data_IF_881664965628
#
_entry.id   IF_881664965628
#
_cell.length_a   1.000
_cell.length_b   1.000
_cell.length_c   1.000
_cell.angle_alpha   90.00
_cell.angle_beta   90.00
_cell.angle_gamma   90.00
#
_symmetry.space_group_name_H-M   'P 1'
#
loop_
_entity.id
_entity.type
_entity.pdbx_description
1 polymer ?
#
# COMPACT_ATOMS: atom_id res chain seq x y z
N UNK A 1 15.54 10.45 -5.80
CA UNK A 1 15.81 10.53 -4.08
C UNK A 1 17.10 11.27 -3.56
N UNK A 2 18.07 11.88 -4.72
CA UNK A 2 19.00 13.07 -4.08
C UNK A 2 20.00 12.68 -2.86
N UNK A 3 20.28 11.19 -3.35
CA UNK A 3 20.97 10.34 -2.70
C UNK A 3 22.49 9.57 -3.04
N UNK A 4 23.60 9.84 -2.71
CA UNK A 4 24.70 8.96 -2.98
C UNK A 4 24.34 7.60 -3.80
N UNK A 5 25.01 7.58 -4.67
CA UNK A 5 24.76 6.07 -5.23
C UNK A 5 25.12 5.33 -4.77
N UNK A 6 25.95 5.09 -3.74
CA UNK A 6 26.15 3.64 -2.83
C UNK A 6 25.33 3.86 -1.78
N UNK A 7 24.87 4.57 -1.39
CA UNK A 7 23.45 4.95 -0.31
C UNK A 7 22.35 3.79 -0.57
N UNK A 8 21.40 3.38 -1.24
CA UNK A 8 20.26 2.47 -1.82
C UNK A 8 21.03 1.14 -2.16
N UNK A 9 21.81 0.78 -2.68
CA UNK A 9 22.73 -0.78 -2.90
C UNK A 9 23.24 -1.12 -1.63
N UNK A 10 24.00 -0.24 -0.58
CA UNK A 10 24.31 -0.25 0.61
C UNK A 10 23.33 -0.65 1.99
N UNK A 11 22.28 -0.16 1.74
CA UNK A 11 21.25 0.01 2.65
C UNK A 11 20.71 -1.32 1.86
N UNK A 12 20.27 -1.62 0.76
CA UNK A 12 19.57 -2.76 0.29
C UNK A 12 20.70 -4.38 0.67
N UNK A 13 21.81 -4.23 0.70
CA UNK A 13 22.60 -5.45 1.57
C UNK A 13 22.45 -5.43 2.98
N UNK A 14 22.66 -4.58 3.92
CA UNK A 14 22.06 -4.19 5.06
C UNK A 14 20.66 -4.82 5.91
N UNK A 15 20.06 -4.50 4.25
CA UNK A 15 18.72 -5.08 4.88
C UNK A 15 17.49 -4.08 5.86
N UNK A 16 17.48 -4.92 7.46
CA UNK A 16 16.33 -4.42 8.30
C UNK A 16 17.19 -3.71 8.59
N UNK A 17 18.84 -3.92 9.40
CA UNK A 17 19.49 -2.70 9.86
C UNK A 17 19.50 -1.23 9.41
N UNK A 18 19.58 -1.42 8.19
CA UNK A 18 19.40 -0.03 7.14
C UNK A 18 17.89 0.53 7.31
N UNK A 19 17.10 -0.17 7.30
CA UNK A 19 15.54 0.13 7.96
C UNK A 19 15.56 0.75 8.97
N UNK A 20 16.19 0.13 10.23
CA UNK A 20 15.92 0.73 11.73
C UNK A 20 16.46 1.43 11.77
N UNK A 21 18.12 2.09 11.04
CA UNK A 21 18.98 3.35 10.76
C UNK A 21 17.51 4.08 10.20
N UNK A 22 17.40 4.58 9.26
CA UNK A 22 16.28 5.31 8.58
C UNK A 22 15.37 5.85 9.23
N UNK A 23 14.69 5.28 9.98
CA UNK A 23 13.60 5.36 10.71
C UNK A 23 14.39 5.91 12.06
N UNK A 24 14.85 5.46 12.75
CA UNK A 24 15.48 5.76 14.26
C UNK A 24 15.79 7.35 13.86
N UNK A 25 17.03 7.85 12.55
CA UNK A 25 17.33 9.11 12.42
C UNK A 25 16.30 10.02 11.61
N UNK A 26 15.85 9.92 10.83
CA UNK A 26 14.69 10.45 9.93
C UNK A 26 13.14 9.96 10.37
N UNK A 27 12.85 8.87 10.83
CA UNK A 27 11.19 8.63 10.77
C UNK A 27 10.41 9.39 12.21
N UNK A 28 9.39 9.64 12.00
CA UNK A 28 8.21 10.09 12.80
C UNK A 28 8.03 9.30 13.70
N UNK A 29 8.00 9.75 15.37
CA UNK A 29 7.54 9.04 16.34
C UNK A 29 6.26 8.10 15.81
N UNK A 30 5.37 7.86 14.80
CA UNK A 30 4.63 6.62 14.26
C UNK A 30 5.18 5.98 13.21
N UNK A 31 6.15 6.36 12.92
CA UNK A 31 7.18 5.46 11.98
C UNK A 31 8.03 4.35 12.87
N UNK A 32 8.76 5.09 14.12
CA UNK A 32 8.93 4.53 14.93
C UNK A 32 8.35 3.35 15.73
N UNK A 33 6.83 3.58 16.14
CA UNK A 33 6.17 2.71 16.63
C UNK A 33 6.06 1.28 16.19
N UNK A 34 5.49 2.32 14.22
CA UNK A 34 5.34 1.25 13.81
C UNK A 34 6.37 0.10 13.18
N UNK A 35 7.95 0.52 13.24
CA UNK A 35 8.49 -0.21 13.00
C UNK A 35 8.71 -1.13 14.11
N UNK A 36 8.62 -0.84 15.87
CA UNK A 36 8.68 -1.81 16.84
C UNK A 36 7.45 -2.50 16.50
N UNK A 37 6.45 -2.20 16.17
CA UNK A 37 5.45 -3.48 16.04
C UNK A 37 5.26 -4.47 15.17
N UNK A 38 5.94 -3.90 13.97
CA UNK A 38 6.76 -4.81 12.65
C UNK A 38 7.76 -5.75 13.34
N UNK A 39 8.41 -5.35 14.12
CA UNK A 39 9.71 -6.10 14.34
C UNK A 39 9.15 -7.22 15.48
N UNK A 40 8.55 -6.89 16.50
CA UNK A 40 8.22 -7.55 17.90
C UNK A 40 7.04 -7.76 18.95
N UNK A 41 6.08 -7.21 17.77
CA UNK A 41 4.84 -7.67 18.14
C UNK A 41 4.23 -8.37 17.36
N UNK A 42 3.14 -8.99 18.18
CA UNK A 42 2.22 -10.29 17.61
C UNK A 42 0.98 -9.41 16.82
N UNK A 43 0.14 -9.43 15.35
CA UNK A 43 -0.78 -8.99 14.87
C UNK A 43 -1.70 -8.67 16.17
N UNK A 44 -2.55 -8.01 15.88
CA UNK A 44 -3.50 -7.79 16.74
C UNK A 44 -3.69 -7.70 18.13
N UNK A 45 -1.86 -7.37 18.51
CA UNK A 45 -1.79 -6.73 20.05
C UNK A 45 -1.76 -5.09 20.32
N UNK A 46 -1.13 -4.61 19.02
CA UNK A 46 -1.53 -2.81 19.28
C UNK A 46 -2.92 -2.85 20.03
N UNK A 47 -2.81 -1.62 20.74
CA UNK A 47 -4.41 -0.90 20.83
C UNK A 47 -4.15 0.38 20.63
N UNK A 48 -3.67 0.88 19.64
CA UNK A 48 -3.60 1.73 18.66
C UNK A 48 -4.57 2.07 17.59
N UNK A 49 -5.47 2.56 17.72
CA UNK A 49 -6.65 2.88 16.61
C UNK A 49 -6.70 3.90 15.28
N UNK A 50 -6.88 3.54 14.47
CA UNK A 50 -6.85 4.32 12.94
C UNK A 50 -8.03 5.05 12.45
N UNK A 51 -8.02 4.79 11.15
CA UNK A 51 -9.10 5.56 10.55
C UNK A 51 -10.69 4.74 10.65
N UNK A 52 -11.49 5.54 11.20
CA UNK A 52 -12.77 4.71 11.48
C UNK A 52 -12.26 3.63 13.28
N UNK A 53 -12.21 4.19 13.87
CA UNK A 53 -11.33 3.23 14.96
C UNK A 53 -10.90 2.21 14.64
N UNK A 54 -10.23 1.47 13.24
CA UNK A 54 -9.72 0.15 13.04
C UNK A 54 -8.56 0.05 13.74
N UNK A 55 -8.49 -0.70 14.61
CA UNK A 55 -7.27 -1.39 15.00
C UNK A 55 -6.33 -2.46 14.13
N UNK A 56 -4.87 -2.84 13.94
CA UNK A 56 -4.14 -3.21 13.23
C UNK A 56 -4.26 -4.84 12.97
N UNK A 57 -4.40 -5.37 12.17
CA UNK A 57 -4.82 -7.04 12.46
C UNK A 57 -6.10 -7.35 13.09
N UNK A 58 -6.65 -6.87 12.93
CA UNK A 58 -8.12 -6.83 13.75
C UNK A 58 -9.21 -7.04 12.15
N UNK A 59 -10.79 -6.99 12.62
CA UNK A 59 -11.78 -6.82 12.00
C UNK A 59 -12.62 -5.67 12.40
N UNK A 60 -13.45 -4.91 11.97
CA UNK A 60 -13.97 -3.98 12.36
C UNK A 60 -14.85 -3.99 13.71
N UNK A 61 -15.13 -5.05 14.47
CA UNK A 61 -15.18 -5.20 15.80
C UNK A 61 -14.11 -5.03 16.77
N UNK A 62 -12.64 -5.21 16.42
CA UNK A 62 -11.35 -5.00 17.42
C UNK A 62 -10.97 -6.26 17.70
N UNK A 63 -11.38 -7.64 17.06
CA UNK A 63 -11.27 -8.97 17.43
C UNK A 63 -10.33 -9.15 15.77
N UNK A 64 -8.79 -9.79 16.59
CA UNK A 64 -7.85 -10.50 15.81
C UNK A 64 -8.47 -11.28 14.23
N UNK A 65 -8.12 -10.74 13.41
CA UNK A 65 -8.46 -11.51 11.83
C UNK A 65 -7.92 -13.28 11.92
N UNK A 66 -8.84 -13.81 11.99
CA UNK A 66 -8.16 -15.70 11.27
C UNK A 66 -6.96 -15.45 10.59
N UNK A 67 -6.68 -14.87 9.38
CA UNK A 67 -5.46 -14.60 8.45
C UNK A 67 -4.55 -14.08 8.97
N UNK A 68 -5.04 -13.74 10.34
CA UNK A 68 -3.70 -13.07 11.59
C UNK A 68 -3.32 -13.92 12.90
N UNK A 69 -3.58 -14.93 12.73
CA UNK A 69 -3.36 -16.35 13.99
C UNK A 69 -2.44 -17.31 13.22
N UNK A 70 -1.69 -17.65 14.14
CA UNK A 70 -1.17 -18.96 13.68
C UNK A 70 -1.03 -19.65 15.19
N UNK A 71 -0.89 -21.25 15.16
CA UNK A 71 -0.49 -22.30 15.88
C UNK A 71 0.42 -22.74 17.02
N UNK A 72 0.95 -22.06 17.68
CA UNK A 72 1.85 -21.96 18.05
C UNK A 72 2.34 -23.23 18.75
N UNK A 73 4.00 -23.61 19.28
CA UNK A 73 3.99 -25.14 19.69
C UNK A 73 3.50 -26.11 20.48
N UNK A 74 2.51 -25.53 21.16
CA UNK A 74 1.96 -25.81 22.20
C UNK A 74 0.49 -26.10 21.55
N UNK A 75 0.02 -25.81 20.49
CA UNK A 75 -1.40 -26.19 20.09
C UNK A 75 -2.09 -24.81 20.47
N UNK A 76 -1.51 -23.36 20.53
CA UNK A 76 -2.34 -22.20 21.06
C UNK A 76 -2.45 -21.58 20.18
N UNK A 77 -3.23 -20.73 19.68
CA UNK A 77 -3.43 -19.96 18.72
C UNK A 77 -3.00 -18.62 19.14
N UNK A 78 -1.77 -17.61 18.86
CA UNK A 78 -1.32 -16.41 18.53
C UNK A 78 -1.29 -15.42 17.46
N UNK A 79 -1.14 -14.16 17.89
CA UNK A 79 -1.15 -13.74 16.75
C UNK A 79 0.22 -13.76 16.06
N UNK A 80 0.32 -13.73 14.42
CA UNK A 80 1.61 -13.89 13.53
C UNK A 80 2.23 -12.42 14.30
N UNK A 81 3.60 -13.07 13.92
CA UNK A 81 5.01 -12.37 14.34
C UNK A 81 5.67 -12.25 13.08
N UNK A 82 6.75 -11.24 12.97
CA UNK A 82 7.40 -10.89 11.50
C UNK A 82 8.25 -12.33 11.02
N UNK A 83 8.60 -13.39 11.54
CA UNK A 83 9.00 -14.89 10.97
C UNK A 83 7.71 -15.10 10.51
N UNK A 84 6.49 -15.47 10.71
CA UNK A 84 5.64 -16.07 10.46
C UNK A 84 4.53 -15.50 8.92
N UNK A 85 4.90 -13.99 8.81
CA UNK A 85 4.61 -13.21 7.66
C UNK A 85 5.47 -13.66 6.54
N UNK A 86 7.03 -13.73 7.24
CA UNK A 86 8.44 -14.25 6.36
C UNK A 86 7.90 -15.59 5.92
N UNK A 87 7.53 -16.58 6.64
CA UNK A 87 7.65 -17.57 6.68
C UNK A 87 6.44 -17.66 5.75
N UNK A 88 5.20 -17.39 5.38
CA UNK A 88 4.31 -17.29 4.64
C UNK A 88 4.31 -17.94 2.87
N UNK A 89 3.57 -18.55 2.52
CA UNK A 89 3.83 -19.49 1.21
C UNK A 89 3.92 -17.97 -0.11
N UNK A 90 3.52 -17.10 0.09
CA UNK A 90 3.48 -16.21 -0.90
C UNK A 90 5.00 -15.17 -0.58
N UNK A 91 5.41 -15.41 1.02
CA UNK A 91 6.28 -14.39 0.29
C UNK A 91 7.88 -15.45 0.40
N UNK A 92 7.58 -16.28 0.80
CA UNK A 92 8.68 -17.46 -0.04
C UNK A 92 8.90 -17.70 -0.95
N UNK A 93 7.27 -17.42 -1.86
CA UNK A 93 7.37 -17.87 -3.47
C UNK A 93 8.20 -16.51 -3.81
N UNK A 94 7.99 -15.34 -3.26
CA UNK A 94 8.48 -13.80 -3.89
C UNK A 94 9.63 -13.46 -3.34
N UNK A 95 10.25 -14.36 -2.39
CA UNK A 95 11.40 -13.96 -2.08
C UNK A 95 11.73 -12.88 -1.52
N UNK A 96 10.30 -12.71 -0.27
CA UNK A 96 10.80 -11.68 0.73
C UNK A 96 11.35 -12.02 1.65
N UNK A 97 11.82 -10.86 2.76
CA UNK A 97 12.59 -10.86 3.81
C UNK A 97 11.95 -9.75 4.67
N UNK A 98 12.99 -10.14 6.18
CA UNK A 98 11.90 -9.22 6.88
C UNK A 98 12.18 -7.26 6.43
N UNK A 99 13.58 -7.19 5.83
CA UNK A 99 13.48 -6.06 4.91
C UNK A 99 12.31 -5.32 4.74
N UNK A 100 11.21 -5.94 4.00
CA UNK A 100 10.63 -5.16 2.96
C UNK A 100 9.50 -4.64 3.96
N UNK A 101 9.42 -3.49 4.21
CA UNK A 101 8.57 -3.02 5.25
C UNK A 101 7.94 -1.48 4.59
N UNK A 102 6.85 -0.94 5.18
CA UNK A 102 6.01 0.09 4.42
C UNK A 102 5.62 1.12 5.52
N UNK A 103 6.09 2.21 5.38
CA UNK A 103 5.28 3.35 6.30
C UNK A 103 4.93 4.83 5.61
N UNK A 104 4.04 5.05 6.57
CA UNK A 104 2.75 5.80 5.63
C UNK A 104 3.51 7.48 5.37
N UNK A 105 4.71 7.90 6.73
CA UNK A 105 5.39 9.01 6.35
C UNK A 105 5.91 9.34 4.78
N UNK A 106 6.42 7.73 3.93
CA UNK A 106 7.37 7.88 2.98
C UNK A 106 6.42 8.89 1.70
N UNK A 107 5.05 8.55 1.50
CA UNK A 107 4.31 9.45 1.12
C UNK A 107 4.56 11.22 0.30
N UNK A 108 4.27 11.96 1.74
CA UNK A 108 4.71 13.27 1.33
C UNK A 108 5.88 13.51 0.80
N UNK A 109 6.99 13.51 1.43
CA UNK A 109 8.28 13.15 0.24
C UNK A 109 8.20 13.22 -0.48
N UNK A 110 7.54 11.74 -1.17
CA UNK A 110 7.30 11.49 -2.73
C UNK A 110 7.17 12.57 -3.36
N UNK A 111 5.81 13.13 -2.78
CA UNK A 111 5.00 14.33 -3.47
C UNK A 111 5.89 15.29 -3.15
N UNK A 112 6.68 15.77 -2.47
CA UNK A 112 7.04 17.13 -2.60
C UNK A 112 8.28 17.09 -3.85
N UNK A 113 8.22 18.02 -5.08
CA UNK A 113 8.78 18.34 -5.99
C UNK A 113 9.98 19.88 -5.68
N UNK A 114 9.24 20.15 -4.82
CA UNK A 114 10.20 21.33 -4.20
C UNK A 114 11.27 21.21 -3.45
N UNK A 115 11.44 19.59 -2.53
CA UNK A 115 12.33 19.06 -2.19
C UNK A 115 13.33 18.43 -3.11
N UNK A 116 13.09 18.40 -3.84
CA UNK A 116 13.71 17.52 -5.33
C UNK A 116 14.30 18.32 -5.82
N UNK A 117 13.92 19.57 -6.54
CA UNK A 117 14.62 20.44 -7.06
C UNK A 117 15.87 21.31 -6.42
N UNK A 118 15.08 21.33 -4.98
CA UNK A 118 16.27 21.97 -3.61
C UNK A 118 17.83 20.45 -4.00
N UNK A 119 17.61 19.82 -4.19
CA UNK A 119 18.32 18.64 -4.08
C UNK A 119 18.48 17.97 -2.57
N UNK A 120 17.46 17.91 -1.95
CA UNK A 120 17.16 17.31 -0.78
C UNK A 120 16.93 15.93 -0.57
N UNK A 121 17.73 15.20 -0.22
CA UNK A 121 17.40 13.16 0.24
C UNK A 121 16.09 12.86 0.90
N UNK A 122 15.59 12.38 -0.07
CA UNK A 122 14.56 11.20 0.88
C UNK A 122 14.96 11.04 2.69
N UNK A 123 13.63 11.05 3.44
CA UNK A 123 14.44 10.98 4.69
C UNK A 123 14.47 9.59 4.93
N UNK A 124 13.85 8.40 4.21
CA UNK A 124 13.61 6.71 4.15
C UNK A 124 14.06 6.25 2.52
N UNK A 125 14.99 6.48 2.03
CA UNK A 125 15.58 5.99 0.82
C UNK A 125 15.57 5.15 0.35
N UNK A 126 16.36 3.93 1.24
CA UNK A 126 16.30 2.45 1.63
C UNK A 126 15.12 1.80 1.80
N UNK A 127 14.30 2.41 2.15
CA UNK A 127 12.99 2.12 2.97
C UNK A 127 12.19 2.03 1.53
N UNK A 128 12.31 3.06 0.96
CA UNK A 128 11.70 3.27 -0.49
C UNK A 128 12.18 2.28 -1.70
N UNK A 129 13.32 2.03 -1.55
CA UNK A 129 13.71 1.21 -2.40
C UNK A 129 13.55 -0.18 -2.09
N UNK A 130 13.65 -0.64 -0.74
CA UNK A 130 12.92 -1.79 -0.11
C UNK A 130 11.25 -2.34 -0.70
N UNK A 131 10.42 -0.95 -0.32
CA UNK A 131 9.27 -1.08 -0.68
C UNK A 131 9.42 -1.47 -1.98
N UNK A 132 9.87 -0.21 -3.16
CA UNK A 132 9.81 -0.96 -4.64
C UNK A 132 10.19 -2.11 -4.72
N UNK A 133 11.32 -2.68 -4.49
CA UNK A 133 11.84 -4.27 -4.52
C UNK A 133 10.57 -5.15 -4.07
N UNK A 134 10.35 -5.45 -3.05
CA UNK A 134 8.96 -6.33 -2.58
C UNK A 134 8.01 -5.77 -3.42
N UNK A 135 7.01 -4.79 -4.24
CA UNK A 135 6.64 -4.82 -5.06
C UNK A 135 6.66 -5.47 -6.31
N UNK A 136 8.12 -5.64 -6.84
CA UNK A 136 8.43 -6.37 -7.97
C UNK A 136 8.27 -7.76 -7.86
N UNK A 137 8.89 -8.25 -6.70
CA UNK A 137 9.19 -9.67 -6.29
C UNK A 137 7.89 -10.31 -6.36
N UNK A 138 6.74 -9.36 -5.41
CA UNK A 138 5.24 -9.99 -5.38
C UNK A 138 4.76 -9.97 -6.69
N UNK A 139 4.83 -9.33 -7.67
CA UNK A 139 4.65 -10.18 -8.90
C UNK A 139 4.87 -11.70 -9.70
N UNK A 140 5.90 -11.91 -8.94
CA UNK A 140 5.90 -13.51 -9.32
C UNK A 140 4.61 -14.49 -8.65
N UNK A 141 3.86 -13.73 -7.19
CA UNK A 141 3.04 -13.92 -6.61
C UNK A 141 1.68 -14.04 -7.54
N UNK A 142 1.32 -12.98 -7.98
CA UNK A 142 0.29 -12.73 -8.99
C UNK A 142 0.41 -13.40 -10.06
N UNK A 143 1.35 -13.88 -10.59
CA UNK A 143 1.43 -14.83 -12.05
C UNK A 143 1.29 -16.05 -11.70
N UNK A 144 1.76 -16.56 -10.73
CA UNK A 144 1.51 -17.65 -10.16
C UNK A 144 -0.03 -18.17 -10.16
N UNK A 145 -0.57 -17.46 -8.85
CA UNK A 145 -2.17 -17.64 -8.02
C UNK A 145 -2.81 -17.27 -9.35
N UNK A 146 -2.38 -16.53 -10.66
CA UNK A 146 -2.94 -16.42 -11.47
C UNK A 146 -2.84 -17.16 -12.72
N UNK A 147 -1.93 -18.20 -12.66
CA UNK A 147 -1.39 -19.59 -13.50
C UNK A 147 -2.91 -20.33 -14.24
N UNK A 148 -3.52 -19.27 -15.67
CA UNK A 148 -3.94 -19.87 -16.38
C UNK A 148 -5.01 -18.42 -17.00
N UNK A 149 -6.36 -18.61 -16.86
CA UNK A 149 -7.59 -18.06 -17.09
C UNK A 149 -7.45 -16.48 -16.47
N UNK A 150 -7.05 -16.98 -15.30
CA UNK A 150 -6.79 -15.43 -14.18
C UNK A 150 -6.41 -14.44 -14.31
N UNK A 151 -4.65 -14.96 -14.90
CA UNK A 151 -4.06 -14.00 -15.08
C UNK A 151 -4.41 -12.41 -16.06
N UNK A 152 -5.13 -12.47 -17.09
CA UNK A 152 -5.60 -11.73 -18.12
C UNK A 152 -6.71 -11.25 -17.35
N UNK A 153 -7.11 -11.45 -16.14
CA UNK A 153 -8.48 -11.17 -15.99
C UNK A 153 -8.69 -9.99 -15.50
N UNK A 154 -9.59 -8.91 -16.04
CA UNK A 154 -9.92 -7.59 -15.91
C UNK A 154 -10.34 -7.19 -14.55
N UNK A 155 -9.60 -6.43 -13.61
CA UNK A 155 -10.07 -5.90 -12.35
C UNK A 155 -10.44 -4.98 -12.27
N UNK A 156 -11.25 -4.25 -11.64
CA UNK A 156 -11.65 -2.79 -10.98
C UNK A 156 -11.00 -2.86 -9.90
N UNK A 157 -10.00 -1.45 -9.88
CA UNK A 157 -9.38 -1.40 -8.22
C UNK A 157 -10.32 0.26 -8.50
N UNK A 158 -10.42 0.89 -6.95
CA UNK A 158 -10.79 1.86 -6.25
C UNK A 158 -9.87 2.64 -5.67
N UNK A 159 -10.16 3.76 -6.08
CA UNK A 159 -9.18 4.85 -4.36
C UNK A 159 -10.18 6.11 -4.33
N UNK A 160 -10.19 6.25 -3.22
CA UNK A 160 -10.76 7.18 -2.79
C UNK A 160 -10.15 8.57 -2.52
N UNK A 161 -10.36 9.74 -2.87
CA UNK A 161 -10.20 10.86 -2.35
C UNK A 161 -10.70 11.65 -2.09
N UNK A 162 -10.56 12.33 -0.84
CA UNK A 162 -11.28 13.54 -0.11
C UNK A 162 -11.40 14.80 -0.23
N UNK A 163 -11.89 15.92 -0.23
CA UNK A 163 -11.86 17.19 -0.15
C UNK A 163 -10.97 17.03 -2.11
N UNK A 164 -11.35 16.87 -2.66
CA UNK A 164 -10.80 16.98 -4.10
C UNK A 164 -12.03 17.03 -5.18
N UNK A 165 -11.60 17.94 -6.17
CA UNK A 165 -12.07 17.35 -7.43
C UNK A 165 -10.89 16.99 -8.48
N UNK A 166 -11.55 16.25 -9.74
CA UNK A 166 -10.36 15.93 -10.76
C UNK A 166 -10.04 16.74 -11.29
N UNK A 167 -8.63 17.85 -11.28
CA UNK A 167 -8.23 18.83 -11.84
C UNK A 167 -8.57 18.72 -13.62
N UNK A 168 -9.20 19.77 -14.63
CA UNK A 168 -9.40 19.62 -16.09
C UNK A 168 -7.70 18.98 -16.33
N UNK A 169 -6.77 19.37 -16.76
CA UNK A 169 -5.46 18.98 -16.38
C UNK A 169 -5.15 17.86 -16.99
N UNK A 170 -5.80 17.12 -15.41
CA UNK A 170 -5.35 15.58 -14.90
C UNK A 170 -6.65 14.71 -15.93
N UNK A 171 -7.51 15.26 -16.43
CA UNK A 171 -8.64 14.64 -17.28
C UNK A 171 -8.37 14.82 -18.75
N UNK A 172 -7.40 15.58 -19.21
CA UNK A 172 -6.91 16.17 -20.73
C UNK A 172 -5.33 15.13 -20.81
N UNK A 173 -4.50 14.80 -19.66
CA UNK A 173 -3.10 14.66 -19.97
C UNK A 173 -2.83 13.45 -18.86
N UNK A 174 -3.50 12.77 -17.98
CA UNK A 174 -3.30 12.01 -16.59
C UNK A 174 -2.18 13.12 -16.03
N UNK A 175 -2.03 11.47 -14.89
CA UNK A 175 -1.11 12.32 -13.80
C UNK A 175 0.00 11.09 -13.34
N UNK A 176 0.64 11.45 -12.88
CA UNK A 176 2.01 10.45 -11.98
C UNK A 176 1.48 10.67 -10.65
N UNK A 177 0.94 9.56 -9.69
CA UNK A 177 1.39 8.88 -8.67
C UNK A 177 2.72 9.02 -8.10
N UNK A 178 3.59 10.09 -7.30
CA UNK A 178 5.07 9.50 -7.27
C UNK A 178 5.09 8.60 -6.04
N UNK A 179 4.04 8.90 -5.37
CA UNK A 179 3.95 7.95 -3.79
C UNK A 179 3.75 6.50 -4.21
N UNK A 180 3.99 5.38 -3.53
CA UNK A 180 3.13 4.06 -3.49
C UNK A 180 1.69 4.72 -3.52
N UNK A 181 0.54 4.04 -4.55
CA UNK A 181 -0.82 4.23 -4.47
C UNK A 181 -1.55 3.12 -4.06
N UNK A 182 -2.01 3.21 -2.74
CA UNK A 182 -3.08 1.95 -2.22
C UNK A 182 -4.45 2.00 -3.51
N UNK A 183 -5.07 1.18 -2.97
CA UNK A 183 -6.55 0.95 -4.11
C UNK A 183 -7.18 -0.43 -3.20
N UNK A 184 -8.09 -0.28 -3.63
CA UNK A 184 -8.55 -1.54 -3.18
C UNK A 184 -10.03 -2.64 -4.10
N UNK A 185 -10.27 -3.49 -4.04
CA UNK A 185 -11.25 -3.89 -4.96
C UNK A 185 -12.55 -4.00 -4.58
N UNK A 186 -12.68 -3.80 -2.93
CA UNK A 186 -13.90 -3.34 -2.25
C UNK A 186 -14.22 -1.42 -2.43
N UNK A 187 -15.12 -1.50 -3.13
CA UNK A 187 -15.83 0.05 -3.54
C UNK A 187 -16.33 0.41 -1.86
N UNK A 188 -16.92 -0.25 -0.97
CA UNK A 188 -17.17 0.66 0.14
C UNK A 188 -16.11 0.98 0.92
N UNK A 189 -14.84 0.37 0.93
CA UNK A 189 -13.44 0.68 1.49
C UNK A 189 -13.49 2.43 0.35
N UNK A 190 -13.05 2.30 -0.35
CA UNK A 190 -13.22 3.43 -1.29
C UNK A 190 -13.52 4.46 -0.71
N UNK A 191 -15.46 4.03 -0.63
CA UNK A 191 -16.08 5.39 -0.57
C UNK A 191 -15.78 5.99 0.94
N UNK A 192 -15.74 4.86 2.07
CA UNK A 192 -15.60 5.52 3.35
C UNK A 192 -13.78 6.36 3.30
N UNK A 193 -12.97 6.21 3.14
CA UNK A 193 -12.08 7.29 2.49
C UNK A 193 -12.29 7.90 1.59
N UNK A 194 -12.87 8.26 1.37
CA UNK A 194 -13.74 9.70 0.76
C UNK A 194 -14.68 10.56 0.73
N UNK A 195 -15.32 9.59 1.68
CA UNK A 195 -16.22 9.98 2.51
C UNK A 195 -16.46 11.88 2.79
N UNK A 196 -16.76 12.60 2.16
CA UNK A 196 -16.60 14.55 2.07
C UNK A 196 -17.54 15.01 1.20
N UNK A 197 -17.55 16.37 1.51
CA UNK A 197 -18.47 17.30 0.49
C UNK A 197 -18.30 17.04 -0.55
N UNK A 198 -17.09 16.80 -1.27
CA UNK A 198 -16.59 16.97 -2.37
C UNK A 198 -15.57 15.30 -2.55
N UNK A 199 -15.68 14.53 -3.21
CA UNK A 199 -15.38 13.12 -3.33
C UNK A 199 -14.84 12.75 -4.67
N UNK A 200 -13.53 12.22 -4.97
CA UNK A 200 -13.19 11.45 -6.19
C UNK A 200 -12.92 10.60 -5.74
N UNK A 201 -14.10 9.35 -6.76
CA UNK A 201 -13.41 7.72 -6.59
C UNK A 201 -12.40 7.49 -8.60
N UNK A 202 -11.69 7.05 -7.92
CA UNK A 202 -10.59 6.55 -9.53
C UNK A 202 -11.30 5.10 -9.52
N UNK A 203 -11.72 4.98 -10.54
CA UNK A 203 -11.66 3.46 -10.98
C UNK A 203 -10.84 2.51 -11.55
N UNK A 204 -9.64 2.31 -11.31
CA UNK A 204 -8.65 1.71 -12.15
C UNK A 204 -9.13 0.56 -12.66
N UNK A 205 -9.02 0.62 -14.21
CA UNK A 205 -9.27 -0.50 -15.29
C UNK A 205 -7.89 -1.06 -15.62
N UNK A 206 -7.62 -2.54 -14.88
CA UNK A 206 -6.41 -3.49 -15.24
C UNK A 206 -6.83 -4.48 -15.48
N UNK A 207 -6.56 -5.32 -17.14
CA UNK A 207 -6.67 -5.73 -17.97
C UNK A 207 -5.92 -6.99 -17.71
N UNK A 208 -4.67 -7.06 -16.58
CA UNK A 208 -3.90 -7.90 -16.18
C UNK A 208 -3.44 -7.93 -14.88
N UNK A 209 -2.51 -8.91 -14.73
CA UNK A 209 -2.00 -8.50 -13.16
C UNK A 209 -0.41 -8.04 -13.51
N UNK A 210 0.17 -7.67 -14.84
CA UNK A 210 0.68 -6.97 -14.72
C UNK A 210 0.93 -5.01 -15.15
N UNK A 211 -0.55 -5.06 -15.19
CA UNK A 211 -0.82 -3.43 -15.34
C UNK A 211 -1.26 -3.07 -13.83
N UNK A 212 -1.42 -4.05 -12.75
CA UNK A 212 -1.63 -4.02 -11.10
C UNK A 212 -0.77 -3.86 -10.57
N UNK A 213 -0.49 -3.45 -9.30
CA UNK A 213 -0.53 -3.62 -7.73
C UNK A 213 -0.28 -4.93 -7.43
N UNK A 214 0.61 -5.67 -6.64
CA UNK A 214 0.08 -6.91 -6.07
C UNK A 214 -0.98 -7.16 -4.87
N UNK A 215 -1.79 -7.73 -4.84
CA UNK A 215 -2.68 -7.85 -3.79
C UNK A 215 -1.67 -8.16 -2.46
N UNK A 216 -2.12 -7.15 -1.69
CA UNK A 216 -0.64 -6.80 -0.38
C UNK A 216 -1.99 -7.04 1.08
N UNK A 217 -3.03 -7.83 0.93
CA UNK A 217 -4.14 -8.19 2.04
C UNK A 217 -3.05 -9.01 3.12
N UNK A 218 -2.02 -9.98 2.34
CA UNK A 218 -1.49 -11.04 3.37
C UNK A 218 -0.26 -10.51 4.10
N UNK A 219 0.03 -9.47 3.65
CA UNK A 219 0.65 -8.44 4.46
C UNK A 219 0.62 -7.02 5.22
N UNK A 220 -0.66 -6.61 4.41
CA UNK A 220 -1.44 -5.15 5.07
C UNK A 220 -1.77 -5.19 6.68
N UNK A 221 -1.46 -4.26 7.63
CA UNK A 221 -1.70 -4.04 8.61
C UNK A 221 -3.45 -4.32 9.01
N UNK A 222 -3.96 -3.91 7.52
CA UNK A 222 -5.46 -3.62 7.30
C UNK A 222 -6.00 -4.96 6.06
N UNK A 223 -6.30 -6.08 6.06
CA UNK A 223 -6.29 -6.89 5.88
C UNK A 223 -7.65 -7.13 5.27
N UNK A 224 -8.69 -6.75 5.81
CA UNK A 224 -9.95 -6.26 5.60
C UNK A 224 -10.42 -4.74 4.45
N UNK A 225 -9.22 -4.45 4.05
CA UNK A 225 -9.32 -3.51 2.97
C UNK A 225 -9.08 -3.65 1.62
N UNK A 226 -9.32 -4.75 1.31
CA UNK A 226 -8.89 -5.67 0.15
C UNK A 226 -7.93 -4.97 -0.61
N UNK A 227 -6.54 -4.69 -0.26
CA UNK A 227 -5.85 -3.53 -0.86
C UNK A 227 -4.51 -3.91 -1.95
N UNK A 228 -4.75 -2.95 -2.95
CA UNK A 228 -3.68 -3.41 -4.06
C UNK A 228 -3.35 -2.42 -4.22
N UNK A 229 -1.28 -2.53 -3.98
CA UNK A 229 -0.63 -1.46 -3.61
C UNK A 229 0.32 -1.26 -5.35
N UNK A 230 0.04 0.26 -5.72
CA UNK A 230 0.80 0.32 -7.19
C UNK A 230 2.12 0.97 -6.52
N UNK A 231 3.49 0.61 -7.29
CA UNK A 231 4.57 1.19 -7.01
C UNK A 231 4.79 2.74 -6.98
N UNK A 232 5.47 3.50 -6.40
CA UNK A 232 5.63 4.95 -7.48
C UNK A 232 5.99 5.28 -8.31
N UNK A 233 5.58 6.40 -9.22
CA UNK A 233 5.62 6.61 -10.25
C UNK A 233 5.01 6.07 -10.91
N UNK A 234 3.46 5.62 -10.98
CA UNK A 234 2.74 4.84 -11.20
C UNK A 234 1.57 5.97 -12.12
N UNK A 235 1.62 6.14 -13.30
CA UNK A 235 0.90 6.66 -14.08
C UNK A 235 -0.29 6.68 -14.62
N UNK A 236 -1.48 7.45 -14.26
CA UNK A 236 -2.76 7.37 -14.46
C UNK A 236 -3.31 7.57 -15.84
N UNK A 237 -4.25 7.24 -16.69
CA UNK A 237 -4.59 7.57 -17.62
C UNK A 237 -6.08 7.68 -18.10
N UNK A 238 -6.57 8.66 -17.51
CA UNK A 238 -8.14 9.24 -17.28
C UNK A 238 -8.89 8.40 -19.18
N UNK A 239 -9.85 7.48 -18.80
CA UNK A 239 -10.16 7.12 -20.17
C UNK A 239 -11.25 8.36 -21.11
N UNK A 240 -11.73 8.94 -20.26
CA UNK A 240 -13.12 10.03 -20.44
C UNK A 240 -14.12 10.20 -20.40
N UNK A 241 -13.92 8.47 -19.50
CA UNK A 241 -15.56 7.88 -18.93
C UNK A 241 -15.33 8.50 -17.26
N UNK A 242 -16.78 9.38 -16.78
CA UNK A 242 -17.33 9.85 -15.82
C UNK A 242 -18.52 9.50 -15.72
N UNK A 243 -18.87 9.28 -14.33
CA UNK A 243 -20.16 8.80 -13.84
C UNK A 243 -19.94 9.40 -12.26
N UNK A 244 -21.44 9.94 -12.58
CA UNK A 244 -21.78 10.56 -10.82
C UNK A 244 -22.33 9.80 -10.27
N UNK A 245 -22.23 8.55 -9.19
CA UNK A 245 -22.72 7.89 -8.43
C UNK A 245 -23.41 8.47 -7.02
N UNK A 246 -24.79 8.95 -6.63
CA UNK A 246 -25.30 9.01 -5.51
C UNK A 246 -25.72 7.99 -4.31
N UNK A 247 -25.13 7.94 -3.71
CA UNK A 247 -25.53 7.02 -2.14
C UNK A 247 -26.38 6.73 -1.54
N UNK A 248 -27.42 6.30 -1.15
CA UNK A 248 -28.26 6.73 0.20
C UNK A 248 -27.48 7.82 1.34
N UNK A 249 -28.14 8.41 1.97
CA UNK A 249 -28.19 9.52 2.44
C UNK A 249 -27.66 10.79 1.42
N UNK A 250 -27.91 11.15 0.36
CA UNK A 250 -27.40 11.81 -0.65
C UNK A 250 -26.09 12.71 -0.68
N UNK A 251 -24.70 12.07 -0.43
CA UNK A 251 -23.38 11.66 -0.90
C UNK A 251 -23.57 11.71 -2.41
N UNK A 252 -22.90 12.33 -3.11
CA UNK A 252 -22.44 12.23 -4.76
C UNK A 252 -20.81 11.98 -4.52
N UNK A 253 -19.97 11.08 -5.96
CA UNK A 253 -18.98 10.58 -5.56
C UNK A 253 -19.19 10.70 -7.91
N UNK A 254 -17.83 11.69 -7.56
CA UNK A 254 -17.33 11.72 -9.67
C UNK A 254 -16.49 10.51 -9.30
N UNK A 255 -17.05 9.53 -10.11
CA UNK A 255 -16.24 8.39 -10.66
C UNK A 255 -15.28 8.50 -12.05
N UNK A 256 -14.08 8.93 -12.12
CA UNK A 256 -13.55 8.43 -12.90
C UNK A 256 -12.70 7.31 -13.52
N UNK A 257 -12.54 7.08 -14.54
CA UNK A 257 -12.54 5.53 -15.44
C UNK A 257 -10.92 6.09 -15.16
N UNK A 258 -9.95 5.32 -14.95
CA UNK A 258 -8.46 5.38 -15.32
C UNK A 258 -7.83 4.27 -15.65
N UNK A 259 -6.33 4.21 -16.67
CA UNK A 259 -5.76 3.00 -16.73
C UNK A 259 -4.19 2.98 -16.33
N UNK A 260 -3.64 2.67 -15.21
CA UNK A 260 -2.64 2.30 -14.68
C UNK A 260 -1.80 2.10 -15.73
N UNK A 261 -0.15 2.66 -15.68
CA UNK A 261 0.74 2.53 -16.95
C UNK A 261 1.83 2.58 -15.43
N UNK A 262 2.28 1.43 -15.03
CA UNK A 262 3.87 1.38 -14.08
C UNK A 262 4.80 0.78 -15.28
#
# INVERSE_FOLDING_TARGET
MCVAPEVVPQGLLEGTAAIVREVSAGGTDDDRECLSYILHAEAGSSDRTYQGGLKRDCDERGRVMACRTVTDGNGKMRGMRLEDFVSHASARHANLTEAHVAFRSINNPLRDKARFERGEPHQLPVTVALLRDALGKLRAVEADQNSGKTAMRRVYLYRGMKDVTAPADFMAQGGTELAPMSTTSDLSVAMRYSASSTSVLLRLITESFMQRGPDICFLSAFPGEAEFLFPPLTYLEPTGDVETVTVEGGLAYEVIDVRPRM
#
